data_IF_276024382740
#
_entry.id   IF_276024382740
#
_cell.length_a   1.000
_cell.length_b   1.000
_cell.length_c   1.000
_cell.angle_alpha   90.00
_cell.angle_beta   90.00
_cell.angle_gamma   90.00
#
_symmetry.space_group_name_H-M   'P 1'
#
loop_
_entity.id
_entity.type
_entity.pdbx_description
1 polymer ?
#
# COMPACT_ATOMS: atom_id res chain seq x y z
N UNK A 1 25.43 13.28 6.63
CA UNK A 1 25.26 12.26 5.34
C UNK A 1 24.70 11.82 5.10
N UNK A 2 23.47 12.25 4.20
CA UNK A 2 21.84 11.73 4.13
C UNK A 2 22.65 10.25 3.73
N UNK A 3 21.72 9.11 4.34
CA UNK A 3 21.36 7.76 3.82
C UNK A 3 20.87 7.66 2.73
N UNK A 4 21.44 7.46 1.49
CA UNK A 4 20.68 7.62 0.45
C UNK A 4 20.20 6.08 0.47
N UNK A 5 18.66 6.50 0.83
CA UNK A 5 17.45 5.57 0.56
C UNK A 5 17.52 4.66 -0.39
N UNK A 6 17.62 3.39 -0.72
CA UNK A 6 17.50 2.80 -1.94
C UNK A 6 16.04 2.74 -2.23
N UNK A 7 16.09 3.01 -3.35
CA UNK A 7 14.20 2.97 -4.97
C UNK A 7 14.06 1.63 -3.83
N UNK A 8 12.71 1.82 -4.00
CA UNK A 8 11.98 0.47 -3.45
C UNK A 8 11.98 -0.65 -5.12
N UNK A 9 11.99 -1.62 -4.72
CA UNK A 9 11.95 -2.61 -6.34
C UNK A 9 10.55 -2.88 -6.08
N UNK A 10 9.35 -2.61 -5.22
CA UNK A 10 8.13 -3.29 -5.43
C UNK A 10 7.70 -3.58 -6.57
N UNK A 11 7.60 -2.66 -7.06
CA UNK A 11 7.05 -2.93 -8.89
C UNK A 11 7.68 -4.11 -9.57
N UNK A 12 8.55 -4.18 -9.26
CA UNK A 12 9.16 -5.26 -9.95
C UNK A 12 9.58 -6.44 -9.08
N UNK A 13 9.37 -6.48 -8.00
CA UNK A 13 8.80 -7.89 -7.36
C UNK A 13 7.71 -8.17 -7.42
N UNK A 14 6.40 -7.36 -7.31
CA UNK A 14 4.87 -7.77 -7.69
C UNK A 14 5.22 -7.95 -9.62
N UNK A 15 6.25 -7.77 -10.44
CA UNK A 15 6.17 -8.30 -11.70
C UNK A 15 6.78 -9.93 -11.55
N UNK A 16 7.44 -9.73 -10.72
CA UNK A 16 7.98 -11.06 -10.56
C UNK A 16 7.15 -12.11 -9.72
N UNK A 17 6.68 -11.97 -9.06
CA UNK A 17 5.87 -12.67 -8.80
C UNK A 17 4.32 -13.48 -9.19
N UNK A 18 4.37 -12.43 -10.00
CA UNK A 18 3.31 -12.83 -11.17
C UNK A 18 3.45 -13.70 -12.14
N UNK A 19 4.68 -13.29 -12.37
CA UNK A 19 5.48 -14.43 -13.52
C UNK A 19 5.79 -16.18 -12.95
N UNK A 20 6.25 -15.70 -12.33
CA UNK A 20 6.17 -17.38 -11.04
C UNK A 20 5.05 -17.46 -10.79
N UNK A 21 4.03 -17.04 -10.15
CA UNK A 21 2.85 -17.88 -9.96
C UNK A 21 2.30 -18.38 -11.43
N UNK A 22 2.43 -17.77 -12.57
CA UNK A 22 1.59 -18.26 -13.82
C UNK A 22 2.66 -19.51 -14.10
N UNK A 23 4.35 -19.45 -13.83
CA UNK A 23 4.90 -20.66 -14.35
C UNK A 23 4.77 -22.21 -13.62
N UNK A 24 4.33 -21.78 -12.40
CA UNK A 24 3.58 -22.73 -11.05
C UNK A 24 2.24 -23.00 -11.54
N UNK A 25 1.37 -22.45 -12.15
CA UNK A 25 -0.26 -23.08 -12.48
C UNK A 25 0.22 -24.01 -14.16
N UNK A 26 1.52 -23.79 -14.80
CA UNK A 26 1.99 -24.59 -16.00
C UNK A 26 2.21 -26.23 -15.08
N UNK A 27 2.89 -26.15 -14.26
CA UNK A 27 3.55 -27.34 -13.10
C UNK A 27 2.77 -27.98 -13.55
N UNK A 28 1.76 -27.86 -12.93
CA UNK A 28 0.44 -28.46 -12.25
C UNK A 28 0.66 -29.38 -11.26
N UNK A 29 1.53 -28.85 -10.48
CA UNK A 29 1.93 -29.49 -9.08
C UNK A 29 1.09 -29.02 -7.56
N UNK A 30 0.76 -27.72 -7.85
CA UNK A 30 -0.35 -26.85 -6.94
C UNK A 30 -1.28 -26.60 -7.65
N UNK A 31 -2.71 -26.53 -6.37
CA UNK A 31 -3.77 -25.64 -6.92
C UNK A 31 -3.84 -24.63 -7.14
N UNK A 32 -4.49 -24.81 -8.68
CA UNK A 32 -4.34 -23.66 -9.30
C UNK A 32 -5.27 -22.68 -8.61
N UNK A 33 -6.20 -22.90 -7.87
CA UNK A 33 -7.10 -22.00 -7.52
C UNK A 33 -6.12 -20.57 -6.87
N UNK A 34 -6.16 -21.18 -5.81
CA UNK A 34 -5.05 -20.42 -4.90
C UNK A 34 -4.40 -19.51 -5.74
N UNK A 35 -3.53 -19.76 -6.53
CA UNK A 35 -2.32 -19.28 -7.50
C UNK A 35 -2.87 -18.09 -8.46
N UNK A 36 -4.22 -18.57 -9.12
CA UNK A 36 -4.87 -17.69 -10.02
C UNK A 36 -5.64 -16.58 -8.93
N UNK A 37 -6.42 -16.72 -7.63
CA UNK A 37 -6.76 -16.18 -7.14
C UNK A 37 -5.85 -14.61 -6.64
N UNK A 38 -4.35 -15.11 -5.89
CA UNK A 38 -3.29 -14.36 -5.30
C UNK A 38 -2.65 -13.85 -7.11
N UNK A 39 -2.57 -14.07 -7.86
CA UNK A 39 -2.29 -13.40 -8.99
C UNK A 39 -3.44 -12.51 -9.78
N UNK A 40 -4.66 -12.16 -9.45
CA UNK A 40 -5.83 -11.41 -9.72
C UNK A 40 -5.45 -10.42 -8.67
N UNK A 41 -5.24 -10.73 -7.24
CA UNK A 41 -4.92 -9.79 -6.47
C UNK A 41 -4.04 -9.21 -7.10
N UNK A 42 -2.39 -9.60 -7.36
CA UNK A 42 -1.16 -9.08 -7.64
C UNK A 42 -1.77 -8.16 -8.85
N UNK A 43 -2.52 -8.34 -9.87
CA UNK A 43 -2.58 -7.11 -10.94
C UNK A 43 -3.61 -6.20 -11.01
N UNK A 44 -4.49 -6.62 -9.61
CA UNK A 44 -5.44 -5.49 -9.37
C UNK A 44 -4.95 -4.31 -9.76
N UNK A 45 -5.97 -3.32 -9.71
CA UNK A 45 -5.84 -1.92 -9.76
C UNK A 45 -6.07 -1.22 -8.26
N UNK A 46 -6.71 -2.38 -7.37
CA UNK A 46 -6.57 -1.49 -5.79
C UNK A 46 -5.27 -1.94 -5.54
N UNK A 47 -4.50 -2.74 -5.56
CA UNK A 47 -2.87 -2.97 -5.24
C UNK A 47 -1.85 -2.96 -5.73
N UNK A 48 -2.61 -2.27 -7.32
CA UNK A 48 -1.15 -0.77 -7.91
C UNK A 48 -1.24 0.41 -7.13
N UNK A 49 -2.74 0.94 -7.03
CA UNK A 49 -2.56 2.14 -6.12
C UNK A 49 -2.63 1.81 -4.47
N UNK A 50 -2.50 0.41 -4.31
CA UNK A 50 -1.93 1.02 -2.68
C UNK A 50 -0.50 0.72 -2.52
N UNK A 51 -0.16 0.13 -3.81
CA UNK A 51 1.72 0.31 -4.43
C UNK A 51 2.31 1.51 -4.18
N UNK A 52 1.63 2.69 -4.98
CA UNK A 52 1.87 4.29 -5.16
C UNK A 52 1.21 4.79 -4.21
N UNK A 53 0.66 4.56 -3.49
CA UNK A 53 0.56 5.76 -2.18
C UNK A 53 1.87 5.00 -1.39
N UNK A 54 2.22 3.92 -1.09
CA UNK A 54 3.36 3.01 -0.12
C UNK A 54 4.39 3.53 -0.69
N UNK A 55 4.61 3.86 -1.93
CA UNK A 55 5.60 4.47 -2.60
C UNK A 55 6.10 6.03 -2.03
N UNK A 56 4.84 6.35 -2.63
CA UNK A 56 4.75 8.01 -2.35
C UNK A 56 5.41 8.48 -0.86
N UNK A 57 4.25 7.62 0.12
CA UNK A 57 4.43 7.71 1.32
C UNK A 57 6.05 7.63 1.66
N UNK A 58 6.54 6.60 1.50
CA UNK A 58 8.22 6.04 1.81
C UNK A 58 8.88 7.04 0.95
N UNK A 59 8.83 7.72 0.50
CA UNK A 59 9.63 9.36 -0.04
C UNK A 59 9.44 9.93 0.68
N UNK A 60 8.23 10.60 0.40
CA UNK A 60 7.62 12.29 1.49
C UNK A 60 7.79 12.07 2.83
N UNK A 61 7.49 11.04 3.43
CA UNK A 61 7.08 11.00 5.16
C UNK A 61 8.83 10.40 5.51
N UNK A 62 9.61 11.57 6.05
CA UNK A 62 10.93 11.48 7.08
C UNK A 62 10.44 10.56 8.50
N UNK A 63 10.71 9.53 7.77
CA UNK A 63 10.36 8.46 9.66
C UNK A 63 11.57 8.03 9.85
N UNK A 64 12.03 9.13 11.29
CA UNK A 64 13.24 9.01 11.91
C UNK A 64 13.47 6.93 12.77
N UNK A 65 14.41 6.33 12.16
CA UNK A 65 14.42 4.71 12.89
C UNK A 65 14.95 4.28 11.95
N UNK A 66 15.02 2.52 12.52
CA UNK A 66 15.65 1.40 11.67
C UNK A 66 14.62 1.45 10.49
N UNK A 67 14.94 1.15 9.10
CA UNK A 67 14.22 0.59 7.84
C UNK A 67 13.40 -0.16 8.33
N UNK A 68 13.16 -1.07 9.48
CA UNK A 68 11.82 -1.95 9.78
C UNK A 68 10.77 -0.80 10.72
N UNK A 69 11.34 -0.11 11.00
CA UNK A 69 9.99 1.12 11.70
C UNK A 69 9.56 1.71 10.45
N UNK A 70 10.49 2.12 9.80
CA UNK A 70 9.98 3.33 8.42
C UNK A 70 9.31 2.66 7.55
N UNK A 71 9.90 1.21 7.31
CA UNK A 71 8.57 0.13 6.65
C UNK A 71 7.03 -0.10 7.71
N UNK A 72 7.15 -0.08 8.48
CA UNK A 72 6.09 0.04 9.61
C UNK A 72 5.08 0.68 9.50
N UNK A 73 5.79 1.77 10.08
CA UNK A 73 5.06 3.55 9.58
C UNK A 73 4.76 4.03 8.32
N UNK A 74 5.20 3.40 7.34
CA UNK A 74 4.88 3.58 6.16
C UNK A 74 3.46 3.00 5.35
N UNK A 75 3.90 1.64 6.32
CA UNK A 75 2.58 0.70 6.17
C UNK A 75 1.50 1.60 6.74
N UNK A 76 1.37 2.19 7.78
CA UNK A 76 0.38 2.46 9.08
C UNK A 76 0.14 3.91 7.90
N UNK A 77 0.50 4.52 7.48
CA UNK A 77 0.01 5.69 6.88
C UNK A 77 -0.56 5.39 5.80
N UNK A 78 0.27 4.27 4.60
CA UNK A 78 -0.89 4.43 3.52
C UNK A 78 -2.16 3.60 4.02
N UNK A 79 -2.56 2.64 4.96
CA UNK A 79 -3.48 1.99 5.40
C UNK A 79 -4.49 3.20 5.69
N UNK A 80 -3.87 4.51 6.50
CA UNK A 80 -4.59 6.02 7.16
C UNK A 80 -5.24 6.81 5.50
N UNK A 81 -4.25 7.06 4.58
CA UNK A 81 -4.43 7.68 3.77
C UNK A 81 -5.96 6.87 2.67
N UNK A 82 -5.75 5.06 2.83
CA UNK A 82 -6.78 5.12 2.24
C UNK A 82 -8.29 5.00 2.99
N UNK A 83 -7.94 4.61 3.96
CA UNK A 83 -9.08 4.70 4.84
C UNK A 83 -10.37 6.73 5.20
N UNK A 84 -9.06 7.38 5.01
CA UNK A 84 -9.48 8.61 4.63
C UNK A 84 -9.97 9.31 3.68
N UNK A 85 -9.02 8.43 2.17
CA UNK A 85 -10.31 8.42 1.40
C UNK A 85 -11.54 7.49 1.27
N UNK A 86 -11.54 7.08 1.45
CA UNK A 86 -13.14 6.23 1.94
C UNK A 86 -14.19 6.25 2.37
N UNK A 87 -13.43 7.96 4.01
CA UNK A 87 -14.53 7.75 4.95
C UNK A 87 -14.14 9.36 5.39
N UNK A 88 -14.60 10.26 4.71
CA UNK A 88 -14.90 11.70 4.66
C UNK A 88 -14.78 13.04 4.17
N UNK A 89 -15.19 12.77 3.21
CA UNK A 89 -15.26 14.25 2.15
C UNK A 89 -16.37 14.94 2.85
N UNK A 90 -16.88 14.76 3.67
CA UNK A 90 -17.89 15.62 4.15
C UNK A 90 -17.34 16.53 5.54
N UNK A 91 -17.06 18.25 4.98
CA UNK A 91 -17.26 18.49 6.48
C UNK A 91 -18.09 19.03 7.38
N UNK A 92 -17.69 18.16 8.54
CA UNK A 92 -18.75 18.27 9.52
C UNK A 92 -19.09 19.95 9.79
N UNK A 93 -19.78 20.55 9.39
CA UNK A 93 -20.03 21.96 10.27
C UNK A 93 -20.56 21.43 11.28
N UNK A 94 -19.73 21.52 12.48
CA UNK A 94 -20.04 21.69 14.09
C UNK A 94 -21.12 23.39 13.80
N UNK A 95 -22.27 23.40 13.75
CA UNK A 95 -22.83 24.79 14.26
C UNK A 95 -22.88 24.29 15.60
N UNK A 96 -21.67 25.32 16.43
CA UNK A 96 -21.60 25.54 17.92
C UNK A 96 -22.93 26.15 18.23
N UNK A 97 -23.62 25.70 19.04
CA UNK A 97 -24.63 26.07 19.74
C UNK A 97 -24.35 27.70 20.00
N UNK A 98 -24.86 28.72 19.90
CA UNK A 98 -24.34 30.16 20.57
C UNK A 98 -25.13 29.86 22.07
N UNK A 99 -24.38 30.56 22.38
CA UNK A 99 -24.14 30.78 24.06
C UNK A 99 -25.42 32.43 23.78
N UNK A 100 -26.33 32.17 24.26
CA UNK A 100 -26.69 33.09 24.75
C UNK A 100 -26.46 34.21 25.92
N UNK A 101 -25.95 35.71 25.99
CA UNK A 101 -25.18 36.82 26.89
C UNK A 101 -26.32 37.10 28.02
#
# INVERSE_FOLDING_TARGET
MAALVEPLTLRQDVKRAVELLDKLQKTGEIPSSKLAALQRVLQSEFLNAVREVYEHVYETVDISGSQEIRASATAKATVAAFAASEGHAHPRVVELPKTDE
#
